data_IF_910806987097
#
_entry.id   IF_910806987097
#
_cell.length_a   1.000
_cell.length_b   1.000
_cell.length_c   1.000
_cell.angle_alpha   90.00
_cell.angle_beta   90.00
_cell.angle_gamma   90.00
#
_symmetry.space_group_name_H-M   'P 1'
#
loop_
_entity.id
_entity.type
_entity.pdbx_description
1 polymer ?
#
# COMPACT_ATOMS: atom_id res chain seq x y z
N UNK A 1 17.37 -59.60 18.45
CA UNK A 1 16.37 -59.07 18.08
C UNK A 1 17.13 -59.35 16.55
N UNK A 2 16.98 -60.08 15.81
CA UNK A 2 17.81 -60.47 14.71
C UNK A 2 16.87 -59.30 13.39
N UNK A 3 17.60 -58.34 12.79
CA UNK A 3 17.09 -58.40 11.38
C UNK A 3 16.67 -59.00 10.89
N UNK A 4 15.94 -58.66 9.74
CA UNK A 4 16.09 -59.54 8.14
C UNK A 4 16.28 -58.67 7.64
N UNK A 5 17.37 -59.89 6.38
CA UNK A 5 18.62 -59.26 5.82
C UNK A 5 17.75 -59.16 4.52
N UNK A 6 17.99 -57.97 3.65
CA UNK A 6 17.29 -57.59 2.59
C UNK A 6 17.97 -58.35 1.05
N UNK A 7 17.39 -58.70 0.62
CA UNK A 7 17.84 -59.27 -0.55
C UNK A 7 18.69 -60.53 -0.63
N UNK A 8 18.39 -61.56 -1.08
CA UNK A 8 19.11 -62.92 -0.78
C UNK A 8 20.62 -62.63 -1.44
N UNK A 9 21.68 -62.64 -0.75
CA UNK A 9 23.22 -62.54 -1.18
C UNK A 9 23.39 -63.65 -2.05
N UNK A 10 24.12 -63.23 -3.19
CA UNK A 10 24.75 -64.13 -3.93
C UNK A 10 25.52 -65.28 -3.24
N UNK A 11 25.38 -66.75 -3.22
CA UNK A 11 26.01 -67.32 -3.28
C UNK A 11 25.14 -68.11 -1.89
N UNK A 12 23.57 -67.41 -1.23
CA UNK A 12 22.87 -68.28 -0.52
C UNK A 12 22.61 -69.48 -0.99
N UNK A 13 22.83 -70.93 -0.02
CA UNK A 13 22.30 -72.00 -0.96
C UNK A 13 20.96 -72.59 -0.23
N UNK A 14 20.26 -72.58 -1.30
CA UNK A 14 18.65 -72.97 -1.69
C UNK A 14 18.43 -74.36 -1.54
N UNK A 15 19.14 -75.72 -2.04
CA UNK A 15 18.98 -77.15 -1.88
C UNK A 15 20.18 -77.93 -2.75
N UNK A 16 19.84 -78.54 -1.35
CA UNK A 16 20.86 -79.92 -1.23
C UNK A 16 20.67 -80.84 -1.83
N UNK A 17 20.93 -81.79 -3.00
CA UNK A 17 20.50 -83.31 -3.79
C UNK A 17 21.81 -83.75 -2.31
N UNK A 18 21.06 -84.49 -1.39
CA UNK A 18 21.46 -85.44 -0.68
C UNK A 18 22.24 -86.63 -1.72
N UNK A 19 23.43 -86.82 -0.85
CA UNK A 19 24.29 -87.98 -1.96
C UNK A 19 22.96 -89.17 -2.09
N UNK A 20 22.31 -89.80 -2.09
CA UNK A 20 21.66 -90.78 -2.30
C UNK A 20 22.65 -91.72 -2.69
N UNK A 21 23.02 -93.17 -1.63
CA UNK A 21 23.69 -94.02 -1.70
C UNK A 21 23.82 -94.52 -3.15
N UNK A 22 24.67 -94.00 -4.01
CA UNK A 22 25.33 -94.41 -5.49
C UNK A 22 25.72 -95.44 -5.16
N UNK A 23 25.72 -96.80 -5.72
CA UNK A 23 26.28 -97.91 -4.95
C UNK A 23 27.37 -98.19 -4.96
N UNK A 24 28.39 -97.65 -6.51
CA UNK A 24 29.50 -98.19 -6.75
C UNK A 24 30.71 -96.65 -6.60
N UNK A 25 29.83 -95.80 -5.85
CA UNK A 25 30.87 -94.40 -5.13
C UNK A 25 31.14 -93.52 -6.54
N UNK A 26 30.35 -93.78 -7.49
CA UNK A 26 30.65 -92.95 -8.59
C UNK A 26 30.64 -91.45 -8.19
N UNK A 27 31.18 -90.88 -9.12
CA UNK A 27 31.04 -88.99 -9.15
C UNK A 27 30.19 -88.32 -10.05
N UNK A 28 29.11 -88.33 -9.69
CA UNK A 28 27.74 -87.38 -10.28
C UNK A 28 28.36 -86.42 -10.71
N UNK A 29 27.14 -85.87 -12.12
CA UNK A 29 27.59 -83.88 -12.37
C UNK A 29 25.97 -83.89 -12.15
N UNK A 30 25.76 -82.45 -12.67
CA UNK A 30 24.77 -81.77 -12.25
C UNK A 30 24.87 -80.23 -13.03
N UNK A 31 23.58 -80.10 -13.90
CA UNK A 31 23.81 -79.12 -14.26
C UNK A 31 22.26 -78.50 -14.44
N UNK A 32 22.08 -77.35 -14.58
CA UNK A 32 20.55 -76.46 -14.79
C UNK A 32 20.44 -76.38 -16.49
N UNK A 33 19.58 -77.32 -17.13
CA UNK A 33 19.19 -77.23 -18.44
C UNK A 33 18.84 -76.28 -18.87
N UNK A 34 17.04 -76.21 -17.73
CA UNK A 34 16.16 -75.15 -18.61
C UNK A 34 15.65 -74.30 -17.62
N UNK A 35 14.78 -73.30 -17.54
CA UNK A 35 14.29 -72.77 -16.38
C UNK A 35 14.76 -71.45 -15.76
N UNK A 36 16.19 -71.50 -15.72
CA UNK A 36 17.06 -70.53 -15.14
C UNK A 36 17.35 -69.20 -16.22
N UNK A 37 16.35 -68.36 -17.01
CA UNK A 37 16.49 -67.25 -18.14
C UNK A 37 17.19 -66.52 -18.01
N UNK A 38 17.66 -65.99 -16.79
CA UNK A 38 18.17 -64.68 -16.51
C UNK A 38 19.53 -65.02 -15.69
N UNK A 39 19.82 -66.19 -15.56
CA UNK A 39 20.87 -66.96 -14.97
C UNK A 39 21.12 -66.45 -13.45
N UNK A 40 20.00 -66.31 -12.59
CA UNK A 40 19.23 -66.00 -11.47
C UNK A 40 20.29 -67.04 -10.14
N UNK A 41 20.18 -68.45 -10.97
CA UNK A 41 20.75 -69.81 -10.05
C UNK A 41 22.12 -70.07 -10.70
N UNK A 42 22.96 -70.64 -9.98
CA UNK A 42 23.53 -71.69 -10.32
C UNK A 42 24.16 -72.84 -9.22
N UNK A 43 24.35 -73.72 -10.33
CA UNK A 43 24.84 -75.25 -9.37
C UNK A 43 25.88 -75.57 -9.10
N UNK A 44 26.00 -76.07 -8.32
CA UNK A 44 28.04 -76.66 -7.68
C UNK A 44 27.70 -77.55 -6.93
N UNK A 45 28.30 -79.02 -7.53
CA UNK A 45 28.71 -80.03 -6.26
C UNK A 45 26.88 -80.58 -5.70
N UNK A 46 26.10 -80.33 -6.76
CA UNK A 46 24.61 -81.03 -5.80
C UNK A 46 23.83 -79.86 -5.29
N UNK A 47 24.16 -78.76 -4.53
CA UNK A 47 23.97 -77.52 -4.69
C UNK A 47 23.33 -76.44 -5.36
N UNK A 48 21.93 -76.32 -5.30
CA UNK A 48 21.68 -74.85 -5.55
C UNK A 48 21.89 -73.44 -5.19
N UNK A 49 22.09 -72.24 -5.96
CA UNK A 49 22.71 -71.02 -5.05
C UNK A 49 22.10 -70.26 -5.91
N UNK A 50 21.93 -68.86 -5.30
CA UNK A 50 21.60 -67.95 -5.63
C UNK A 50 22.92 -67.50 -6.41
N UNK A 51 22.61 -67.03 -7.75
CA UNK A 51 23.84 -66.67 -8.54
C UNK A 51 23.93 -64.79 -8.69
N UNK A 52 22.93 -64.43 -8.84
CA UNK A 52 21.96 -62.74 -8.77
C UNK A 52 21.13 -62.17 -8.07
N UNK A 53 21.15 -61.17 -8.06
CA UNK A 53 19.78 -60.57 -7.07
C UNK A 53 18.42 -61.28 -7.37
N UNK A 54 17.56 -62.03 -6.81
CA UNK A 54 15.99 -61.78 -6.87
C UNK A 54 15.19 -60.39 -6.93
N UNK A 55 14.24 -60.17 -7.23
CA UNK A 55 13.38 -59.22 -7.64
C UNK A 55 12.36 -59.94 -7.74
N UNK A 56 11.11 -59.97 -7.25
CA UNK A 56 9.87 -60.80 -6.81
C UNK A 56 9.35 -59.81 -8.41
N UNK A 57 8.76 -58.69 -8.33
CA UNK A 57 8.02 -57.48 -9.22
C UNK A 57 8.30 -58.14 -10.41
N UNK A 58 9.67 -58.72 -10.57
CA UNK A 58 10.24 -58.56 -11.71
C UNK A 58 9.69 -59.87 -12.10
N UNK A 59 10.00 -60.91 -11.37
CA UNK A 59 9.77 -62.60 -11.51
C UNK A 59 9.54 -63.49 -10.58
N UNK A 60 8.37 -63.43 -9.62
CA UNK A 60 7.77 -64.58 -8.52
C UNK A 60 8.06 -66.06 -8.50
N UNK A 61 8.18 -66.39 -9.52
CA UNK A 61 8.52 -68.44 -9.43
C UNK A 61 9.44 -68.96 -10.97
N UNK A 62 9.77 -69.45 -10.74
CA UNK A 62 10.96 -70.34 -11.61
C UNK A 62 10.74 -71.55 -11.47
N UNK A 63 10.80 -72.53 -12.28
CA UNK A 63 10.71 -74.18 -12.24
C UNK A 63 11.89 -74.45 -13.13
N UNK A 64 13.27 -75.10 -12.23
CA UNK A 64 14.56 -75.12 -12.64
C UNK A 64 14.09 -76.75 -13.03
N UNK A 65 15.02 -77.02 -14.67
CA UNK A 65 14.83 -78.36 -14.50
C UNK A 65 16.50 -79.03 -14.73
N UNK A 66 16.57 -79.65 -13.90
CA UNK A 66 17.88 -79.59 -13.26
C UNK A 66 18.93 -81.51 -13.53
N UNK A 67 19.40 -81.43 -14.93
CA UNK A 67 20.04 -82.64 -15.11
C UNK A 67 21.30 -83.40 -14.28
N UNK A 68 20.79 -84.39 -13.52
CA UNK A 68 21.87 -85.51 -12.99
C UNK A 68 22.49 -86.20 -14.04
N UNK A 69 23.87 -86.64 -13.95
CA UNK A 69 24.73 -88.01 -14.66
C UNK A 69 25.63 -88.06 -14.01
N UNK A 70 25.67 -89.98 -13.99
CA UNK A 70 27.42 -90.50 -14.22
C UNK A 70 28.14 -90.81 -15.20
N UNK A 71 27.79 -90.25 -16.51
CA UNK A 71 28.82 -90.25 -17.92
C UNK A 71 28.06 -90.79 -18.61
N UNK A 72 27.24 -91.82 -18.21
CA UNK A 72 26.33 -92.88 -18.83
C UNK A 72 25.46 -92.77 -19.26
N UNK A 73 24.48 -92.12 -18.06
CA UNK A 73 22.95 -92.26 -17.87
C UNK A 73 22.70 -90.28 -17.51
N UNK A 74 21.51 -89.79 -17.82
CA UNK A 74 20.83 -88.69 -17.48
C UNK A 74 19.68 -89.03 -17.24
N UNK A 75 19.52 -88.32 -15.67
CA UNK A 75 18.07 -88.25 -15.40
C UNK A 75 17.79 -86.53 -15.03
N UNK A 76 16.60 -86.30 -14.88
CA UNK A 76 16.30 -85.00 -14.78
C UNK A 76 15.19 -84.67 -14.25
N UNK A 77 15.11 -84.12 -13.02
CA UNK A 77 14.41 -83.44 -11.56
C UNK A 77 13.91 -81.87 -11.92
N UNK A 78 12.62 -81.82 -11.87
CA UNK A 78 12.12 -80.25 -11.96
C UNK A 78 12.55 -79.27 -10.49
N UNK A 79 13.02 -78.52 -10.14
CA UNK A 79 12.51 -77.98 -8.99
C UNK A 79 12.16 -76.73 -9.18
N UNK A 80 10.36 -76.91 -8.55
CA UNK A 80 10.17 -75.70 -8.23
C UNK A 80 10.28 -74.41 -7.05
N UNK A 81 10.95 -73.35 -7.84
CA UNK A 81 11.17 -72.23 -6.78
C UNK A 81 10.09 -71.24 -6.74
N UNK A 82 9.66 -70.90 -5.47
CA UNK A 82 8.40 -69.78 -5.71
C UNK A 82 9.77 -68.47 -4.18
N UNK A 83 10.00 -66.91 -5.21
CA UNK A 83 10.51 -65.86 -4.85
C UNK A 83 9.12 -65.75 -3.77
N UNK A 84 9.13 -65.08 -2.42
CA UNK A 84 8.98 -65.05 -1.67
C UNK A 84 8.65 -62.73 -1.53
N UNK A 85 7.66 -62.32 -1.71
CA UNK A 85 7.72 -61.37 -1.85
C UNK A 85 8.20 -60.32 -0.45
N UNK A 86 9.09 -59.20 -0.24
CA UNK A 86 8.96 -58.74 0.55
C UNK A 86 9.12 -57.04 0.43
N UNK A 87 8.94 -56.18 1.79
CA UNK A 87 8.03 -54.75 1.31
C UNK A 87 9.42 -54.20 1.60
N UNK A 88 9.89 -54.12 0.22
CA UNK A 88 11.04 -53.04 -0.17
C UNK A 88 10.81 -51.69 -1.30
N UNK A 89 9.87 -51.27 -1.54
CA UNK A 89 9.86 -50.53 -1.83
C UNK A 89 9.21 -49.50 -0.73
N UNK A 90 8.52 -48.08 -0.82
CA UNK A 90 8.32 -47.24 -0.17
C UNK A 90 7.04 -46.46 -0.84
N UNK A 91 5.91 -46.64 0.19
CA UNK A 91 4.66 -46.35 -0.26
C UNK A 91 5.01 -44.14 -0.93
N UNK A 92 4.29 -43.94 -2.16
CA UNK A 92 4.45 -43.13 -2.74
C UNK A 92 3.27 -41.88 -2.87
N UNK A 93 3.23 -40.93 -2.50
CA UNK A 93 2.47 -39.27 -2.32
C UNK A 93 2.59 -39.07 -3.70
N UNK A 94 1.30 -38.90 -4.49
CA UNK A 94 1.09 -38.21 -6.05
C UNK A 94 1.88 -36.84 -6.52
N UNK A 95 1.38 -36.01 -5.08
CA UNK A 95 2.71 -34.93 -5.13
C UNK A 95 3.17 -34.90 -3.99
N UNK A 96 4.62 -34.14 -4.20
CA UNK A 96 5.18 -33.74 -2.51
C UNK A 96 4.71 -32.45 -1.76
N UNK A 97 3.87 -31.75 -2.36
CA UNK A 97 3.51 -30.67 -1.97
C UNK A 97 1.86 -30.33 -1.86
N UNK A 98 0.81 -30.21 -1.14
CA UNK A 98 -0.55 -29.93 -1.82
C UNK A 98 -0.47 -28.46 -0.65
N UNK A 99 -1.67 -27.53 -1.66
CA UNK A 99 -2.11 -26.55 -1.36
C UNK A 99 -3.80 -26.75 -1.27
N UNK A 100 -3.97 -25.59 -0.38
CA UNK A 100 -5.41 -25.29 -0.71
C UNK A 100 -5.68 -23.91 0.33
N UNK A 101 -6.85 -23.30 -0.20
CA UNK A 101 -7.30 -21.75 0.23
C UNK A 101 -8.93 -21.87 0.34
N UNK A 102 -9.17 -21.59 2.23
CA UNK A 102 -10.20 -21.63 2.63
C UNK A 102 -10.44 -20.39 3.40
N UNK A 103 -11.61 -20.17 3.15
CA UNK A 103 -12.51 -19.04 4.62
C UNK A 103 -11.82 -19.77 5.94
N UNK A 104 -11.96 -18.58 6.74
CA UNK A 104 -11.92 -19.51 8.10
C UNK A 104 -13.84 -19.71 8.93
N UNK A 105 -14.71 -19.30 8.04
CA UNK A 105 -15.92 -19.57 8.10
C UNK A 105 -16.69 -20.92 7.70
N UNK A 106 -15.26 -21.53 7.26
CA UNK A 106 -16.02 -22.73 7.23
C UNK A 106 -16.09 -24.15 7.46
N UNK A 107 -17.25 -24.95 7.65
CA UNK A 107 -17.66 -25.63 8.72
C UNK A 107 -17.14 -26.28 9.03
N UNK A 108 -16.98 -27.08 10.25
CA UNK A 108 -16.58 -28.11 11.06
C UNK A 108 -16.79 -29.50 10.70
N UNK A 109 -15.95 -30.33 9.98
CA UNK A 109 -16.35 -31.79 9.22
C UNK A 109 -15.95 -31.30 7.70
N UNK A 110 -15.76 -30.14 7.36
CA UNK A 110 -15.63 -30.01 5.94
C UNK A 110 -14.05 -30.67 5.59
N UNK A 111 -14.36 -31.59 4.22
CA UNK A 111 -12.93 -31.68 3.60
C UNK A 111 -12.01 -30.93 2.71
N UNK A 112 -11.05 -30.28 3.19
CA UNK A 112 -10.23 -29.40 3.10
C UNK A 112 -9.07 -30.13 2.04
N UNK A 113 -8.45 -31.39 1.68
CA UNK A 113 -7.86 -32.06 0.71
C UNK A 113 -8.18 -33.28 0.74
N UNK A 114 -8.03 -34.05 -0.53
CA UNK A 114 -7.63 -35.55 -0.94
C UNK A 114 -6.47 -35.88 -0.99
N UNK A 115 -5.84 -36.47 -0.13
CA UNK A 115 -4.33 -36.86 -0.12
C UNK A 115 -4.69 -38.10 -1.01
N UNK A 116 -3.44 -38.49 -1.70
CA UNK A 116 -3.39 -40.38 -2.43
C UNK A 116 -2.43 -40.85 -2.88
N UNK A 117 -2.14 -41.73 -1.96
CA UNK A 117 -0.32 -42.46 -2.41
C UNK A 117 -0.84 -44.09 -3.00
N UNK A 118 0.06 -44.32 -3.44
CA UNK A 118 0.40 -45.96 -4.02
C UNK A 118 1.67 -46.36 -3.72
N UNK A 119 1.56 -47.69 -3.19
CA UNK A 119 2.59 -48.56 -3.30
C UNK A 119 3.05 -49.54 -4.07
N UNK A 120 3.77 -50.01 -4.59
CA UNK A 120 4.08 -51.53 -5.72
C UNK A 120 3.88 -52.75 -5.44
N UNK A 121 4.34 -52.24 -3.79
CA UNK A 121 5.07 -54.19 -3.38
C UNK A 121 3.39 -54.72 -3.23
N UNK A 122 2.15 -53.77 -2.75
CA UNK A 122 1.05 -54.41 -2.30
C UNK A 122 -0.24 -53.71 -3.58
N UNK A 123 -0.96 -54.76 -3.72
CA UNK A 123 -2.05 -54.35 -4.87
C UNK A 123 -3.18 -54.26 -3.68
N UNK A 124 -3.56 -54.41 -2.63
CA UNK A 124 -3.80 -54.07 -1.68
C UNK A 124 -3.83 -52.68 -0.84
N UNK A 125 -4.68 -51.58 -1.03
CA UNK A 125 -4.92 -50.34 -0.63
C UNK A 125 -4.50 -50.40 1.18
N UNK A 126 -3.91 -50.93 2.01
CA UNK A 126 -3.58 -50.67 3.08
C UNK A 126 -2.88 -49.73 3.75
N UNK A 127 -3.02 -48.32 2.66
CA UNK A 127 -1.98 -47.43 3.02
C UNK A 127 -2.40 -46.95 4.34
N UNK A 128 -1.68 -46.43 4.93
CA UNK A 128 -2.18 -46.36 6.16
C UNK A 128 -1.88 -44.20 6.79
N UNK A 129 -2.93 -43.22 6.50
CA UNK A 129 -2.05 -41.90 6.25
C UNK A 129 -2.56 -40.70 7.95
N UNK A 130 -1.33 -40.04 8.60
CA UNK A 130 -1.83 -39.40 8.86
C UNK A 130 -1.18 -38.64 9.17
N UNK A 131 -1.56 -37.61 10.21
CA UNK A 131 -0.38 -35.96 10.16
C UNK A 131 0.91 -36.25 11.11
N UNK A 132 2.08 -36.26 11.18
CA UNK A 132 3.36 -36.55 11.36
C UNK A 132 3.72 -35.30 12.39
N UNK A 133 3.58 -34.09 11.78
CA UNK A 133 3.95 -33.04 12.59
C UNK A 133 3.52 -31.77 11.74
N UNK A 134 3.28 -30.49 12.68
CA UNK A 134 2.90 -29.02 12.15
C UNK A 134 3.91 -27.92 12.46
N UNK A 135 4.21 -26.95 11.65
CA UNK A 135 4.38 -25.59 12.26
C UNK A 135 4.58 -25.19 13.46
N UNK A 136 3.06 -25.20 13.65
CA UNK A 136 2.21 -24.66 14.58
C UNK A 136 1.67 -25.98 15.37
N UNK A 137 2.11 -26.50 16.32
CA UNK A 137 0.93 -27.34 16.68
C UNK A 137 -0.98 -27.29 17.33
N UNK A 138 -0.71 -26.35 17.38
CA UNK A 138 -2.44 -25.92 17.28
C UNK A 138 -2.86 -26.72 16.11
N UNK A 139 -2.22 -26.26 14.63
CA UNK A 139 -2.77 -27.03 13.69
C UNK A 139 -3.40 -28.61 13.83
N UNK A 140 -1.98 -29.53 15.00
CA UNK A 140 -2.51 -30.68 14.90
C UNK A 140 -4.09 -30.86 15.68
N UNK A 141 -4.66 -29.77 16.58
CA UNK A 141 -5.91 -30.27 17.07
C UNK A 141 -7.27 -30.11 15.68
N UNK A 142 -6.67 -28.74 15.25
CA UNK A 142 -7.29 -28.32 13.83
C UNK A 142 -7.65 -28.56 12.66
N UNK A 143 -6.51 -29.83 12.57
CA UNK A 143 -7.26 -30.62 11.51
C UNK A 143 -6.78 -32.24 11.88
N UNK A 144 -7.63 -33.15 11.13
CA UNK A 144 -7.52 -34.43 11.34
C UNK A 144 -7.19 -34.70 9.98
N UNK A 145 -6.83 -36.24 9.54
CA UNK A 145 -6.79 -36.91 8.49
C UNK A 145 -7.61 -38.17 8.73
N UNK A 146 -8.22 -38.70 7.97
CA UNK A 146 -8.18 -39.95 8.02
C UNK A 146 -7.63 -41.15 7.23
N UNK A 147 -7.66 -41.90 8.38
CA UNK A 147 -6.41 -43.00 8.41
C UNK A 147 -6.10 -43.97 6.98
N UNK A 148 -7.34 -44.05 6.46
CA UNK A 148 -7.50 -44.66 5.15
C UNK A 148 -7.72 -44.31 4.07
N UNK A 149 -8.63 -43.60 4.04
CA UNK A 149 -8.96 -42.22 2.63
C UNK A 149 -8.36 -41.36 2.24
N UNK A 150 -7.13 -40.76 3.32
CA UNK A 150 -6.79 -39.48 3.36
C UNK A 150 -6.88 -38.36 3.21
N UNK A 151 -8.47 -38.21 3.46
CA UNK A 151 -8.80 -36.96 3.41
C UNK A 151 -8.64 -36.63 4.78
N UNK A 152 -8.71 -35.14 4.43
CA UNK A 152 -8.07 -33.88 5.24
C UNK A 152 -9.02 -33.63 5.45
N UNK A 153 -9.51 -33.21 6.49
CA UNK A 153 -10.88 -32.30 7.43
C UNK A 153 -10.65 -31.60 8.50
N UNK A 154 -11.22 -30.40 8.52
CA UNK A 154 -11.23 -29.32 9.69
C UNK A 154 -12.25 -30.20 11.05
N UNK A 155 -11.25 -30.23 11.80
CA UNK A 155 -12.26 -30.96 13.17
C UNK A 155 -12.04 -29.82 14.21
N UNK A 156 -11.90 -28.33 14.38
CA UNK A 156 -11.95 -27.33 14.82
C UNK A 156 -12.40 -26.19 14.00
N UNK A 157 -13.35 -24.95 14.84
CA UNK A 157 -13.16 -23.94 13.78
C UNK A 157 -11.84 -23.53 13.51
N UNK A 158 -11.49 -22.62 12.40
CA UNK A 158 -10.86 -21.36 12.43
C UNK A 158 -10.75 -20.15 12.52
N UNK A 159 -9.60 -19.73 12.75
CA UNK A 159 -9.75 -17.99 13.32
C UNK A 159 -7.89 -17.84 12.52
N UNK A 160 -8.59 -16.77 11.74
CA UNK A 160 -7.55 -16.08 10.70
C UNK A 160 -6.98 -14.85 11.63
N UNK A 161 -7.32 -14.55 12.67
CA UNK A 161 -6.54 -13.33 13.49
C UNK A 161 -5.20 -14.48 14.20
N UNK A 162 -5.99 -15.53 14.40
CA UNK A 162 -5.30 -16.80 15.60
C UNK A 162 -3.83 -17.50 14.82
N UNK A 163 -4.39 -18.06 12.88
CA UNK A 163 -3.44 -18.58 12.09
C UNK A 163 -3.41 -18.56 10.94
N UNK A 164 -3.12 -17.45 10.91
CA UNK A 164 -3.27 -17.16 8.94
C UNK A 164 -2.82 -18.26 7.73
N UNK A 165 -2.18 -18.79 8.44
CA UNK A 165 -1.31 -19.99 7.63
C UNK A 165 -0.98 -21.28 8.31
N UNK A 166 -1.63 -22.57 8.11
CA UNK A 166 -1.21 -23.70 8.32
C UNK A 166 -0.25 -24.48 7.51
N UNK A 167 1.03 -25.16 8.18
CA UNK A 167 2.15 -25.88 7.56
C UNK A 167 1.84 -26.98 7.96
N UNK A 168 1.80 -28.35 7.58
CA UNK A 168 1.77 -29.78 8.33
C UNK A 168 2.59 -30.57 7.34
N UNK A 169 2.89 -31.00 7.91
CA UNK A 169 3.93 -32.78 7.32
C UNK A 169 3.38 -34.15 7.45
N UNK A 170 2.60 -34.76 6.80
CA UNK A 170 1.86 -36.17 6.94
C UNK A 170 2.85 -37.04 6.04
N UNK A 171 1.91 -38.25 6.93
CA UNK A 171 2.92 -39.62 6.59
C UNK A 171 2.10 -40.13 6.03
N UNK A 172 2.57 -41.33 5.09
CA UNK A 172 1.81 -42.17 4.85
C UNK A 172 2.77 -43.69 4.87
N UNK A 173 2.34 -44.73 5.38
CA UNK A 173 2.98 -45.55 5.65
C UNK A 173 2.13 -47.31 5.17
N UNK A 174 2.89 -47.96 4.48
CA UNK A 174 2.48 -49.47 4.54
C UNK A 174 2.13 -50.58 5.72
N UNK A 175 1.48 -51.32 5.32
CA UNK A 175 1.26 -52.15 6.31
C UNK A 175 2.33 -53.33 6.38
N UNK A 176 3.62 -53.33 5.51
CA UNK A 176 4.60 -54.30 5.53
C UNK A 176 4.91 -54.79 6.37
N UNK A 177 6.17 -55.39 6.71
CA UNK A 177 7.56 -55.94 7.73
C UNK A 177 8.38 -56.28 6.64
N UNK A 178 9.58 -55.22 7.22
CA UNK A 178 9.35 -54.14 7.86
C UNK A 178 8.57 -52.70 7.17
N UNK A 179 8.03 -52.11 7.94
CA UNK A 179 7.05 -51.34 7.71
C UNK A 179 7.79 -49.78 6.86
N UNK A 180 7.90 -49.41 5.69
CA UNK A 180 8.02 -48.12 5.26
C UNK A 180 6.88 -47.22 4.80
N UNK A 181 7.88 -46.06 5.02
CA UNK A 181 7.03 -44.49 5.32
C UNK A 181 7.48 -43.54 4.10
N UNK A 182 6.94 -42.75 3.84
CA UNK A 182 6.89 -41.16 2.67
C UNK A 182 6.22 -40.23 3.31
N UNK A 183 6.90 -39.11 3.19
CA UNK A 183 6.11 -37.72 3.21
C UNK A 183 5.63 -37.16 2.72
N UNK A 184 4.98 -35.82 2.83
CA UNK A 184 4.48 -34.81 1.79
C UNK A 184 4.15 -33.79 2.68
N UNK A 185 4.51 -32.55 2.31
CA UNK A 185 4.31 -31.18 2.72
C UNK A 185 2.49 -30.49 2.26
N UNK A 186 2.14 -30.19 3.40
CA UNK A 186 0.47 -29.53 3.32
C UNK A 186 0.61 -27.80 3.33
N UNK A 187 0.20 -26.76 2.73
CA UNK A 187 -0.11 -25.48 3.14
C UNK A 187 -1.60 -25.40 2.49
N UNK A 188 -2.24 -25.05 3.88
CA UNK A 188 -3.42 -24.52 3.70
C UNK A 188 -3.50 -22.58 4.36
N UNK A 189 -3.62 -21.97 3.67
CA UNK A 189 -3.81 -20.66 3.98
C UNK A 189 -5.20 -20.25 4.37
N UNK A 190 -5.65 -19.48 5.44
CA UNK A 190 -6.87 -18.99 5.65
C UNK A 190 -7.14 -18.31 5.60
N UNK A 191 -8.40 -17.71 4.64
CA UNK A 191 -8.95 -16.41 4.10
C UNK A 191 -9.68 -15.63 5.54
N UNK A 192 -9.28 -14.53 5.73
CA UNK A 192 -10.08 -13.46 6.50
C UNK A 192 -11.47 -13.19 6.13
N UNK A 193 -12.38 -13.32 6.73
CA UNK A 193 -13.48 -12.52 6.63
C UNK A 193 -14.37 -11.67 7.84
N UNK A 194 -14.67 -11.10 7.39
CA UNK A 194 -14.86 -9.59 8.94
C UNK A 194 -16.07 -9.93 9.87
N UNK A 195 -15.55 -10.87 10.63
CA UNK A 195 -16.24 -11.42 11.74
C UNK A 195 -15.72 -10.50 13.33
N UNK A 196 -14.66 -10.26 13.35
CA UNK A 196 -14.46 -9.10 14.41
C UNK A 196 -14.55 -7.82 14.03
N UNK A 197 -15.63 -7.62 15.08
CA UNK A 197 -15.92 -5.59 15.39
C UNK A 197 -14.83 -5.43 16.05
N UNK A 198 -14.21 -3.77 15.88
CA UNK A 198 -13.55 -3.39 16.59
C UNK A 198 -14.11 -3.09 18.19
N UNK A 199 -13.47 -3.86 18.86
CA UNK A 199 -13.64 -3.90 20.78
C UNK A 199 -13.35 -2.77 21.51
N UNK A 200 -13.63 -1.79 22.28
CA UNK A 200 -12.82 -1.16 22.82
C UNK A 200 -12.34 -1.43 24.19
N UNK A 201 -11.63 -1.94 24.82
CA UNK A 201 -11.17 -2.50 26.19
C UNK A 201 -11.70 -0.98 27.17
N UNK A 202 -12.29 -0.81 27.25
CA UNK A 202 -13.00 -0.13 29.01
C UNK A 202 -14.01 0.10 29.65
N UNK A 203 -13.86 -0.58 30.84
CA UNK A 203 -15.50 -1.32 31.72
C UNK A 203 -16.04 0.22 32.28
N UNK A 204 -15.87 1.41 31.73
CA UNK A 204 -17.07 2.23 32.58
C UNK A 204 -17.22 3.56 30.74
N UNK A 205 -18.24 2.51 30.43
CA UNK A 205 -18.85 3.97 29.35
C UNK A 205 -19.58 4.78 30.40
N UNK A 206 -19.28 6.11 31.01
CA UNK A 206 -19.96 7.62 31.14
C UNK A 206 -20.21 7.77 30.10
N UNK A 207 -20.57 7.52 29.18
CA UNK A 207 -21.61 9.27 28.08
C UNK A 207 -21.63 10.03 28.64
N UNK A 208 -22.06 10.78 27.38
CA UNK A 208 -23.02 12.05 27.13
C UNK A 208 -23.76 12.26 28.08
N UNK A 209 -24.13 11.94 29.43
CA UNK A 209 -25.21 12.12 30.51
C UNK A 209 -25.86 13.71 30.55
N UNK A 210 -27.06 13.41 30.37
CA UNK A 210 -27.69 14.65 30.18
C UNK A 210 -27.81 15.69 29.13
N UNK A 211 -26.95 15.05 28.15
CA UNK A 211 -26.49 15.84 27.25
C UNK A 211 -25.36 17.46 27.42
N UNK A 212 -24.30 16.95 28.21
CA UNK A 212 -23.48 17.79 28.49
C UNK A 212 -22.79 18.54 27.55
N UNK A 213 -22.43 17.76 26.52
CA UNK A 213 -21.49 18.28 25.53
C UNK A 213 -22.42 17.89 23.80
N UNK A 214 -22.40 18.93 22.80
CA UNK A 214 -22.09 18.70 21.40
C UNK A 214 -21.27 18.52 20.84
N UNK A 215 -21.28 18.61 19.36
CA UNK A 215 -20.61 18.59 18.45
C UNK A 215 -20.59 19.37 17.05
N UNK A 216 -19.88 20.19 16.98
CA UNK A 216 -20.18 20.31 15.49
C UNK A 216 -19.74 19.31 14.59
N UNK A 217 -21.08 19.10 13.62
CA UNK A 217 -20.81 18.04 12.39
C UNK A 217 -19.92 18.14 11.23
N UNK A 218 -19.49 19.81 10.55
CA UNK A 218 -18.98 20.14 10.07
C UNK A 218 -17.84 20.91 10.83
N UNK A 219 -17.29 21.29 11.72
CA UNK A 219 -15.90 21.49 12.23
C UNK A 219 -15.16 20.01 12.66
N UNK A 220 -16.11 19.55 13.88
CA UNK A 220 -15.35 18.46 14.40
C UNK A 220 -15.34 18.61 15.81
N UNK A 221 -15.63 20.51 16.10
CA UNK A 221 -15.52 20.89 17.17
C UNK A 221 -16.73 20.27 18.67
N UNK A 222 -16.16 20.10 19.55
CA UNK A 222 -16.87 19.49 20.87
C UNK A 222 -17.03 20.51 21.79
N UNK A 223 -18.18 21.06 21.76
CA UNK A 223 -18.50 21.91 22.77
C UNK A 223 -19.55 21.74 23.82
N UNK A 224 -19.56 22.36 25.09
CA UNK A 224 -20.21 22.44 25.98
C UNK A 224 -21.84 22.72 25.79
N UNK A 225 -22.73 21.97 26.30
CA UNK A 225 -23.88 22.22 25.59
C UNK A 225 -25.10 22.47 27.27
N UNK A 226 -24.21 22.25 28.25
CA UNK A 226 -25.12 22.63 29.54
C UNK A 226 -24.01 22.58 30.70
N UNK A 227 -24.19 23.80 31.47
CA UNK A 227 -23.59 23.81 32.55
C UNK A 227 -23.06 22.21 33.42
N UNK A 228 -21.35 22.38 33.39
CA UNK A 228 -21.01 21.23 33.97
C UNK A 228 -20.38 21.26 35.32
N UNK A 229 -21.29 20.23 36.33
CA UNK A 229 -20.58 20.13 37.93
C UNK A 229 -19.50 19.05 38.32
N UNK A 230 -18.54 19.79 38.48
CA UNK A 230 -17.81 18.97 38.76
C UNK A 230 -17.79 18.31 40.21
N UNK A 231 -18.39 18.33 41.39
CA UNK A 231 -18.90 17.52 42.54
C UNK A 231 -19.62 16.51 42.14
N UNK A 232 -21.00 16.66 40.73
CA UNK A 232 -21.98 15.47 40.34
C UNK A 232 -20.72 15.06 39.15
N UNK A 233 -20.11 15.12 38.48
CA UNK A 233 -19.37 14.37 37.79
C UNK A 233 -18.13 14.94 37.13
N UNK A 234 -16.99 14.68 38.03
CA UNK A 234 -15.84 14.82 37.33
C UNK A 234 -14.87 14.58 36.01
N UNK A 235 -15.17 13.74 35.46
CA UNK A 235 -14.82 13.06 34.61
C UNK A 235 -16.27 13.02 33.36
N UNK A 236 -15.64 12.84 31.51
CA UNK A 236 -16.88 11.74 31.19
C UNK A 236 -15.63 11.29 29.80
N UNK A 237 -16.35 9.95 29.35
CA UNK A 237 -15.89 9.59 28.55
C UNK A 237 -16.71 9.55 27.14
N UNK A 238 -16.40 10.36 26.31
CA UNK A 238 -17.39 10.32 24.88
C UNK A 238 -16.58 9.44 23.86
N UNK A 239 -17.42 8.56 23.43
CA UNK A 239 -17.84 7.97 22.27
C UNK A 239 -17.91 8.71 21.04
N UNK A 240 -17.06 9.36 20.51
CA UNK A 240 -17.48 10.21 18.71
C UNK A 240 -17.02 9.03 17.80
N UNK A 241 -18.52 9.32 17.21
CA UNK A 241 -18.46 8.89 15.32
C UNK A 241 -18.36 9.74 14.11
N UNK A 242 -17.19 9.15 13.62
CA UNK A 242 -17.24 9.82 12.17
C UNK A 242 -17.73 8.52 11.06
N UNK A 243 -18.85 9.41 10.01
CA UNK A 243 -19.28 8.62 9.11
C UNK A 243 -19.02 8.95 7.73
N UNK A 244 -19.01 8.75 6.56
CA UNK A 244 -18.99 9.20 5.29
C UNK A 244 -20.02 9.26 4.83
N UNK A 245 -20.69 9.97 3.67
CA UNK A 245 -21.46 10.13 3.28
C UNK A 245 -22.00 8.82 2.23
N UNK A 246 -21.07 7.85 1.89
CA UNK A 246 -21.00 6.87 1.00
C UNK A 246 -21.90 6.31 1.38
N UNK A 247 -22.09 5.28 0.12
CA UNK A 247 -23.13 3.97 -0.10
C UNK A 247 -22.53 2.45 -0.46
N UNK A 248 -22.03 1.70 0.22
CA UNK A 248 -22.52 1.84 2.10
C UNK A 248 -21.82 2.53 2.76
N UNK A 249 -22.04 3.42 3.86
CA UNK A 249 -21.53 4.61 4.67
C UNK A 249 -20.20 3.86 5.25
N UNK A 250 -19.37 3.89 5.77
CA UNK A 250 -17.60 3.81 6.21
C UNK A 250 -18.13 4.44 7.26
N UNK A 251 -17.61 4.20 8.63
CA UNK A 251 -17.62 4.75 10.12
C UNK A 251 -16.31 4.47 11.00
N UNK A 252 -16.27 5.31 11.98
CA UNK A 252 -14.84 5.42 12.61
C UNK A 252 -14.97 5.75 13.75
N UNK A 253 -15.00 5.38 14.73
CA UNK A 253 -15.32 5.69 16.08
C UNK A 253 -13.94 5.63 16.78
N UNK A 254 -13.98 6.61 17.87
CA UNK A 254 -12.77 6.80 18.96
C UNK A 254 -13.49 8.12 20.19
N UNK A 255 -12.59 7.26 21.36
CA UNK A 255 -13.52 7.85 23.10
C UNK A 255 -12.59 8.89 23.15
N UNK A 256 -13.33 10.03 23.69
CA UNK A 256 -12.42 11.13 24.28
C UNK A 256 -12.82 11.13 25.49
N UNK A 257 -11.52 11.12 26.49
CA UNK A 257 -12.07 11.45 28.20
C UNK A 257 -11.50 13.04 28.65
N UNK A 258 -12.50 13.25 29.06
CA UNK A 258 -13.04 14.85 29.00
C UNK A 258 -13.09 15.21 30.63
N UNK A 259 -11.73 15.83 31.52
CA UNK A 259 -11.70 15.96 32.73
C UNK A 259 -12.15 17.29 33.16
N UNK A 260 -13.12 17.69 34.30
CA UNK A 260 -13.89 18.76 34.49
C UNK A 260 -12.87 19.53 35.47
N UNK A 261 -11.99 20.24 35.13
CA UNK A 261 -10.97 21.56 36.47
C UNK A 261 -11.67 22.29 36.73
N UNK A 262 -11.21 22.88 37.42
CA UNK A 262 -11.25 23.99 38.55
C UNK A 262 -11.29 25.54 37.75
N UNK A 263 -12.11 26.51 37.35
CA UNK A 263 -11.47 27.39 36.84
C UNK A 263 -10.46 28.19 37.04
N UNK A 264 -9.57 28.79 36.52
CA UNK A 264 -8.97 29.66 36.81
C UNK A 264 -9.19 31.45 35.80
N UNK A 265 -9.44 32.26 36.51
CA UNK A 265 -10.50 33.22 35.36
C UNK A 265 -9.59 34.11 35.27
N UNK A 266 -8.48 33.90 35.13
CA UNK A 266 -7.26 34.55 34.38
C UNK A 266 -7.31 34.32 32.58
N UNK A 267 -7.34 35.63 32.10
CA UNK A 267 -7.65 35.36 30.51
C UNK A 267 -6.53 35.15 29.74
N UNK A 268 -6.41 34.45 28.56
CA UNK A 268 -5.40 34.14 27.69
C UNK A 268 -4.33 35.93 27.21
N UNK A 269 -3.36 35.89 27.47
CA UNK A 269 -2.34 36.78 27.37
C UNK A 269 -1.23 36.81 26.57
N UNK A 270 -1.98 37.13 25.07
CA UNK A 270 -1.08 37.27 23.60
C UNK A 270 0.26 38.27 23.91
N UNK A 271 1.37 37.10 23.31
CA UNK A 271 2.52 37.53 23.01
C UNK A 271 3.54 39.05 22.71
N UNK A 272 2.19 39.11 21.74
CA UNK A 272 2.24 41.17 21.22
C UNK A 272 0.80 41.50 21.20
N UNK A 273 0.99 42.89 20.99
CA UNK A 273 -0.19 43.66 21.61
C UNK A 273 -0.71 43.65 19.48
N UNK A 274 -0.12 43.49 19.10
CA UNK A 274 -0.87 43.97 17.51
C UNK A 274 0.52 43.25 16.79
N UNK A 275 0.24 42.57 16.22
CA UNK A 275 1.02 41.93 14.91
C UNK A 275 0.61 42.63 13.55
N UNK A 276 1.83 42.58 12.50
CA UNK A 276 2.35 43.20 11.36
C UNK A 276 2.49 42.20 10.63
N UNK A 277 2.01 41.35 8.97
CA UNK A 277 2.53 40.82 8.36
C UNK A 277 1.87 41.46 6.90
N UNK A 278 3.30 41.10 5.98
CA UNK A 278 3.05 40.84 4.41
C UNK A 278 2.80 39.93 3.70
N UNK A 279 2.05 39.97 2.70
CA UNK A 279 1.73 39.46 1.71
C UNK A 279 1.61 39.66 0.49
N UNK A 280 2.60 38.77 -0.68
CA UNK A 280 1.95 39.45 -1.66
C UNK A 280 0.27 38.93 -2.40
N UNK A 281 -0.35 39.41 -3.35
CA UNK A 281 -1.45 39.51 -4.22
C UNK A 281 -0.96 37.76 -4.68
N UNK A 282 -2.11 37.81 -5.36
CA UNK A 282 -2.04 36.39 -6.03
C UNK A 282 -1.33 34.77 -5.57
N UNK A 283 -0.99 34.75 -4.64
CA UNK A 283 -0.55 34.26 -3.51
C UNK A 283 -1.40 32.59 -3.54
N UNK A 284 -1.03 31.51 -3.84
CA UNK A 284 -2.27 30.55 -3.84
C UNK A 284 -2.30 30.11 -1.99
N UNK A 285 -3.65 29.62 -1.85
CA UNK A 285 -4.32 30.07 -0.31
C UNK A 285 -3.95 29.17 -0.12
N UNK A 286 -3.92 29.18 1.81
CA UNK A 286 -2.95 27.79 2.45
C UNK A 286 -1.73 28.30 2.77
N UNK A 287 -1.11 29.34 2.51
CA UNK A 287 0.26 29.76 2.86
C UNK A 287 0.12 30.02 4.08
N UNK A 288 0.94 29.69 5.26
CA UNK A 288 1.34 30.54 6.71
C UNK A 288 1.30 31.61 6.61
N UNK A 289 0.67 32.62 7.39
CA UNK A 289 1.52 33.91 7.37
C UNK A 289 1.62 34.24 8.95
N UNK A 290 1.66 34.04 10.19
CA UNK A 290 2.21 33.96 11.63
C UNK A 290 1.43 33.71 12.58
N UNK A 291 1.88 33.05 13.55
CA UNK A 291 1.48 32.71 14.50
C UNK A 291 0.81 33.37 15.80
N UNK A 292 -0.20 33.33 16.12
CA UNK A 292 -0.68 33.98 16.81
C UNK A 292 -1.20 33.97 18.60
N UNK A 293 0.27 33.78 19.39
CA UNK A 293 0.56 32.77 20.54
C UNK A 293 -0.53 33.78 21.51
N UNK A 294 -1.47 33.25 22.22
CA UNK A 294 -1.69 33.38 24.00
C UNK A 294 -0.65 32.48 24.83
N UNK A 295 -0.58 32.91 25.62
CA UNK A 295 -0.13 32.20 27.25
C UNK A 295 -1.43 32.20 27.82
N UNK A 296 -1.58 31.22 28.37
CA UNK A 296 -2.81 30.84 29.85
C UNK A 296 -2.25 29.49 30.81
N UNK A 297 -2.68 28.90 31.55
CA UNK A 297 -2.89 28.27 32.69
C UNK A 297 -3.80 27.11 32.14
N UNK A 298 -3.96 26.80 31.01
CA UNK A 298 -5.34 26.42 30.33
C UNK A 298 -5.08 26.41 28.97
N UNK A 299 -5.26 24.81 28.00
CA UNK A 299 -5.56 25.16 26.58
C UNK A 299 -6.16 26.66 26.03
N UNK A 300 -5.61 27.15 24.84
CA UNK A 300 -6.41 28.27 24.49
C UNK A 300 -6.98 27.91 23.10
N UNK A 301 -8.35 28.21 22.63
CA UNK A 301 -8.85 28.37 21.41
C UNK A 301 -8.80 29.68 20.57
N UNK A 302 -8.46 29.85 19.43
CA UNK A 302 -8.15 30.56 18.92
C UNK A 302 -9.25 30.92 17.89
N UNK A 303 -9.28 32.16 17.20
CA UNK A 303 -10.94 32.41 16.41
C UNK A 303 -10.86 33.85 15.71
N UNK A 304 -11.10 34.01 14.33
CA UNK A 304 -11.13 35.55 14.08
C UNK A 304 -12.31 36.14 14.26
N UNK A 305 -12.62 36.73 14.67
CA UNK A 305 -13.86 37.76 15.21
C UNK A 305 -14.47 38.86 14.79
N UNK A 306 -13.30 39.43 13.86
CA UNK A 306 -13.48 40.75 12.88
C UNK A 306 -13.12 40.92 11.78
N UNK A 307 -13.05 41.79 11.34
CA UNK A 307 -12.19 42.35 10.26
C UNK A 307 -11.89 41.33 8.55
N UNK A 308 -12.53 40.10 9.00
CA UNK A 308 -12.37 39.36 7.95
C UNK A 308 -13.10 38.99 6.59
N UNK A 309 -12.80 40.05 5.83
CA UNK A 309 -13.88 40.26 4.65
C UNK A 309 -13.62 38.80 3.86
N UNK A 310 -14.67 38.52 2.81
CA UNK A 310 -14.90 37.53 2.30
C UNK A 310 -13.93 36.26 2.46
N UNK A 311 -13.91 35.65 4.01
CA UNK A 311 -13.47 35.08 4.70
C UNK A 311 -12.01 34.58 4.15
N UNK A 312 -11.05 35.67 3.83
CA UNK A 312 -10.05 35.69 2.93
C UNK A 312 -8.98 34.96 3.78
N UNK A 313 -9.03 35.22 5.08
CA UNK A 313 -8.03 33.80 6.28
C UNK A 313 -8.77 33.11 6.77
N UNK A 314 -8.06 32.26 7.57
CA UNK A 314 -8.52 31.02 8.63
C UNK A 314 -7.08 31.09 9.69
N UNK A 315 -8.03 30.88 10.99
CA UNK A 315 -6.67 30.79 11.89
C UNK A 315 -6.92 29.14 12.03
N UNK A 316 -5.93 28.33 12.54
CA UNK A 316 -5.53 26.90 12.90
C UNK A 316 -6.53 27.36 14.60
N UNK A 317 -7.49 26.80 15.52
CA UNK A 317 -7.66 27.29 16.70
C UNK A 317 -7.18 26.56 18.11
N UNK A 318 -6.00 25.82 17.67
CA UNK A 318 -4.98 25.54 18.50
C UNK A 318 -3.67 25.83 18.57
N UNK A 319 -3.18 26.23 17.52
CA UNK A 319 -1.79 26.30 17.07
C UNK A 319 -2.11 27.94 16.91
N UNK A 320 -3.34 28.82 16.93
CA UNK A 320 -3.04 30.18 16.18
C UNK A 320 -1.88 30.08 15.21
N UNK A 321 -2.15 29.50 14.22
CA UNK A 321 -1.66 29.83 12.80
C UNK A 321 -2.62 30.58 11.82
N UNK A 322 -2.10 31.45 11.63
CA UNK A 322 -3.06 32.46 10.33
C UNK A 322 -2.69 31.83 9.20
N UNK A 323 -3.30 31.91 8.34
CA UNK A 323 -2.96 31.40 6.76
C UNK A 323 -3.95 32.18 5.70
N UNK A 324 -3.64 32.42 4.75
CA UNK A 324 -4.78 32.45 3.40
C UNK A 324 -6.02 31.20 3.08
N UNK A 325 -6.99 31.57 2.97
CA UNK A 325 -7.96 31.30 2.71
C UNK A 325 -8.29 31.46 1.22
N UNK A 326 -8.64 32.98 0.40
CA UNK A 326 -8.57 32.99 -0.41
C UNK A 326 -7.39 33.75 -1.25
N UNK A 327 -7.34 34.08 -2.87
CA UNK A 327 -6.56 34.95 -3.25
C UNK A 327 -6.27 35.75 -3.26
N UNK A 328 -5.86 36.56 -3.13
CA UNK A 328 -5.67 38.48 -2.59
C UNK A 328 -5.51 39.08 -3.99
N UNK A 329 -5.87 40.35 -3.85
CA UNK A 329 -6.09 41.28 -4.67
C UNK A 329 -5.70 42.38 -4.26
N UNK A 330 -5.41 43.11 -4.95
CA UNK A 330 -4.39 44.93 -4.30
C UNK A 330 -5.16 45.61 -4.62
N UNK A 331 -5.25 45.89 -6.03
CA UNK A 331 -6.61 46.83 -6.42
C UNK A 331 -7.91 46.78 -5.95
N UNK A 332 -7.83 45.68 -5.42
CA UNK A 332 -9.54 45.62 -4.12
C UNK A 332 -9.40 45.92 -2.48
N UNK A 333 -8.40 45.41 -2.09
CA UNK A 333 -8.02 45.79 -1.06
C UNK A 333 -6.55 45.80 -0.45
N UNK A 334 -5.71 46.74 -0.18
CA UNK A 334 -4.35 46.88 0.60
C UNK A 334 -3.97 46.15 1.81
N UNK A 335 -4.96 46.65 2.05
CA UNK A 335 -4.83 45.48 4.06
C UNK A 335 -6.15 45.31 4.53
N UNK A 336 -6.04 44.15 5.58
CA UNK A 336 -7.31 43.76 6.11
C UNK A 336 -6.90 44.09 7.66
N UNK A 337 -7.49 44.15 8.69
CA UNK A 337 -7.57 44.71 9.91
C UNK A 337 -8.35 43.59 10.66
N UNK A 338 -7.28 42.38 11.16
CA UNK A 338 -8.58 41.23 11.94
C UNK A 338 -8.13 41.56 13.11
N UNK A 339 -9.34 41.23 13.73
CA UNK A 339 -9.33 40.82 14.95
C UNK A 339 -9.26 39.78 15.95
N UNK A 340 -8.79 38.90 16.49
CA UNK A 340 -8.45 37.35 16.97
C UNK A 340 -8.71 37.90 18.45
N UNK A 341 -9.47 36.67 18.60
CA UNK A 341 -9.92 36.20 19.87
C UNK A 341 -8.71 34.95 20.55
N UNK A 342 -8.86 34.67 21.63
CA UNK A 342 -7.93 34.16 22.61
C UNK A 342 -8.78 33.87 23.95
N UNK A 343 -9.55 32.40 23.89
CA UNK A 343 -10.09 31.99 24.71
C UNK A 343 -10.15 31.11 25.28
N UNK A 344 -9.48 30.77 27.03
CA UNK A 344 -9.26 29.70 27.61
C UNK A 344 -10.68 28.31 27.53
N UNK A 345 -10.17 28.08 28.65
CA UNK A 345 -11.18 26.60 28.74
C UNK A 345 -12.24 26.89 29.97
N UNK A 346 -11.99 28.63 30.53
CA UNK A 346 -12.62 28.76 31.48
C UNK A 346 -13.75 29.60 30.88
N UNK A 347 -13.90 29.98 29.28
CA UNK A 347 -14.53 31.08 28.63
C UNK A 347 -13.77 32.71 29.10
N UNK A 348 -12.91 32.73 29.77
CA UNK A 348 -12.25 34.15 29.67
C UNK A 348 -11.11 34.30 28.87
N UNK A 349 -11.27 35.44 28.26
CA UNK A 349 -11.25 35.90 26.38
C UNK A 349 -10.18 36.79 26.90
N UNK A 350 -9.33 37.34 25.67
CA UNK A 350 -8.76 38.59 25.24
C UNK A 350 -8.64 38.48 23.46
N UNK A 351 -8.17 39.75 22.89
CA UNK A 351 -8.42 39.77 21.44
C UNK A 351 -6.72 40.69 21.34
N UNK A 352 -6.33 40.28 20.13
CA UNK A 352 -5.70 40.97 19.51
C UNK A 352 -5.89 41.34 18.08
N UNK A 353 -5.14 42.69 17.63
CA UNK A 353 -5.17 42.91 16.27
C UNK A 353 -4.05 42.32 15.27
N UNK A 354 -4.53 41.67 14.05
CA UNK A 354 -3.30 41.74 13.02
C UNK A 354 -3.35 42.10 12.17
N UNK A 355 -2.45 43.27 11.22
CA UNK A 355 -2.52 44.04 10.25
C UNK A 355 -1.68 43.13 9.06
N UNK A 356 -2.86 42.61 8.09
CA UNK A 356 -2.61 41.97 7.05
C UNK A 356 -1.98 43.42 6.02
N UNK A 357 -0.70 43.35 5.69
CA UNK A 357 -0.77 44.52 4.21
C UNK A 357 -0.50 43.39 2.97
N UNK A 358 -1.66 43.94 2.26
CA UNK A 358 -1.35 43.04 0.85
C UNK A 358 -0.11 43.86 0.23
N UNK A 359 1.05 42.78 -0.83
CA UNK A 359 2.36 43.65 -1.44
C UNK A 359 1.18 43.40 -2.47
N UNK A 360 1.69 44.44 -3.73
CA UNK A 360 1.51 44.52 -4.64
C UNK A 360 2.54 44.08 -5.94
N UNK A 361 1.89 43.43 -6.69
CA UNK A 361 2.54 42.74 -7.80
C UNK A 361 2.08 43.42 -9.30
N UNK A 362 3.41 42.93 -10.54
CA UNK A 362 3.10 43.59 -11.93
C UNK A 362 2.22 42.70 -12.55
N UNK A 363 0.91 42.67 -11.96
CA UNK A 363 -0.05 41.61 -12.90
C UNK A 363 -0.82 42.13 -13.83
N UNK A 364 -1.25 43.98 -13.48
CA UNK A 364 -1.87 44.50 -14.58
C UNK A 364 -1.10 44.67 -15.48
N UNK A 365 -1.34 45.08 -16.57
CA UNK A 365 -0.66 45.93 -17.76
C UNK A 365 -1.17 46.89 -18.40
N UNK A 366 -0.28 48.30 -18.67
CA UNK A 366 -0.73 49.39 -18.87
C UNK A 366 -1.68 49.80 -20.23
N UNK A 367 -2.64 50.08 -20.28
CA UNK A 367 -4.29 50.15 -21.15
C UNK A 367 -4.16 51.49 -21.44
N UNK A 368 -4.11 52.09 -22.91
CA UNK A 368 -4.43 53.40 -23.55
C UNK A 368 -5.83 53.48 -23.16
N UNK A 369 -6.07 54.84 -23.01
CA UNK A 369 -7.61 55.11 -23.01
C UNK A 369 -8.54 55.29 -24.23
N UNK A 370 -7.43 54.51 -25.21
CA UNK A 370 -8.18 55.05 -26.54
C UNK A 370 -7.53 53.76 -27.63
N UNK A 371 -8.11 53.34 -28.16
CA UNK A 371 -7.49 52.27 -29.39
C UNK A 371 -6.98 53.37 -30.82
N UNK A 372 -7.16 54.36 -30.43
CA UNK A 372 -7.05 55.08 -32.09
C UNK A 372 -7.20 56.72 -31.68
N UNK A 373 -5.25 57.02 -32.07
CA UNK A 373 -5.03 58.43 -31.95
C UNK A 373 -5.15 59.25 -33.13
N UNK A 374 -5.89 60.51 -33.44
CA UNK A 374 -5.64 61.16 -34.71
C UNK A 374 -5.03 62.52 -34.41
N UNK A 375 -4.21 62.72 -35.42
CA UNK A 375 -3.50 64.25 -35.28
C UNK A 375 -3.02 64.37 -36.47
N UNK A 376 -3.05 65.72 -36.34
CA UNK A 376 -2.04 66.58 -38.35
C UNK A 376 -1.59 67.13 -38.28
N UNK A 377 -0.76 67.27 -38.96
CA UNK A 377 0.75 68.35 -39.16
C UNK A 377 0.78 68.75 -40.48
N UNK A 378 1.05 70.37 -40.39
CA UNK A 378 1.06 70.69 -42.12
C UNK A 378 2.62 70.67 -42.50
N UNK A 379 2.73 70.50 -43.74
CA UNK A 379 3.78 70.34 -44.75
C UNK A 379 4.72 71.46 -44.48
N UNK A 380 4.56 72.22 -44.36
CA UNK A 380 5.57 73.90 -43.81
C UNK A 380 5.63 73.86 -42.01
N UNK A 381 5.52 72.64 -41.18
CA UNK A 381 5.70 72.76 -39.52
C UNK A 381 7.00 72.81 -39.69
N UNK A 382 7.93 73.46 -38.70
CA UNK A 382 8.76 73.13 -38.28
C UNK A 382 9.30 71.75 -37.54
N UNK A 383 10.57 71.43 -37.30
CA UNK A 383 10.77 70.03 -36.88
C UNK A 383 10.60 70.43 -35.66
N UNK A 384 9.93 69.61 -34.39
CA UNK A 384 9.57 69.79 -32.89
C UNK A 384 8.20 70.64 -32.97
N UNK A 385 7.75 71.28 -34.56
CA UNK A 385 6.27 71.05 -34.45
C UNK A 385 5.03 69.95 -33.42
N UNK A 386 4.33 70.42 -32.70
CA UNK A 386 3.54 69.40 -31.94
C UNK A 386 2.38 68.83 -32.87
N UNK A 387 2.32 67.39 -33.15
CA UNK A 387 1.39 66.77 -33.93
C UNK A 387 0.14 67.40 -32.92
N UNK A 388 -1.32 67.95 -34.08
CA UNK A 388 -2.49 68.60 -33.53
C UNK A 388 -3.63 68.17 -33.61
N UNK A 389 -4.49 67.88 -32.56
CA UNK A 389 -5.53 67.37 -32.95
C UNK A 389 -6.33 68.59 -32.70
N UNK A 390 -7.79 68.90 -34.31
CA UNK A 390 -7.98 70.01 -34.87
C UNK A 390 -7.56 70.93 -34.97
N UNK A 391 -6.11 71.00 -35.13
CA UNK A 391 -5.63 71.86 -35.19
C UNK A 391 -4.84 72.94 -34.28
N UNK A 392 -5.68 72.59 -32.80
CA UNK A 392 -5.47 73.88 -31.39
C UNK A 392 -4.84 73.15 -30.34
N UNK A 393 -5.20 71.41 -30.43
CA UNK A 393 -4.06 71.12 -28.99
C UNK A 393 -3.37 70.03 -29.36
N UNK A 394 -2.30 70.15 -28.67
CA UNK A 394 -0.83 69.21 -28.75
C UNK A 394 -1.99 67.26 -28.79
N UNK A 395 -1.58 66.40 -29.77
CA UNK A 395 -1.93 65.30 -29.39
C UNK A 395 -1.39 64.72 -27.96
N UNK A 396 -1.66 64.28 -27.40
CA UNK A 396 -1.27 63.42 -26.15
C UNK A 396 -1.58 61.82 -26.30
N UNK A 397 -0.82 61.06 -26.11
CA UNK A 397 -1.36 59.90 -26.02
C UNK A 397 -1.18 59.22 -24.61
N UNK A 398 -2.05 59.03 -23.88
CA UNK A 398 -1.71 58.33 -22.20
C UNK A 398 -2.70 57.33 -22.45
N UNK A 399 -2.11 56.41 -21.20
CA UNK A 399 -2.15 55.13 -20.72
C UNK A 399 -2.40 55.19 -19.47
N UNK A 400 -3.04 54.19 -18.63
CA UNK A 400 -3.44 53.78 -16.68
C UNK A 400 -2.78 52.74 -16.74
N UNK A 401 -2.09 52.91 -15.58
CA UNK A 401 -1.64 51.28 -15.11
C UNK A 401 -2.72 51.21 -13.93
N UNK A 402 -3.13 50.14 -12.95
CA UNK A 402 -4.11 50.01 -12.06
C UNK A 402 -2.58 49.62 -10.96
N UNK A 403 -1.76 49.18 -11.00
CA UNK A 403 -0.51 48.76 -9.87
C UNK A 403 0.04 50.27 -9.24
N UNK A 404 0.52 49.83 -8.41
CA UNK A 404 1.24 50.79 -7.85
C UNK A 404 3.09 51.27 -7.52
N UNK A 405 3.36 52.07 -6.87
CA UNK A 405 4.36 52.81 -7.17
C UNK A 405 5.21 52.28 -8.80
N UNK A 406 6.50 51.34 -8.51
CA UNK A 406 7.03 51.29 -10.02
C UNK A 406 6.11 50.60 -10.96
N UNK A 407 5.50 49.75 -10.03
CA UNK A 407 4.65 49.05 -11.36
C UNK A 407 3.59 49.70 -12.00
N UNK A 408 3.21 50.91 -11.72
CA UNK A 408 2.57 51.86 -12.64
C UNK A 408 3.16 53.13 -13.18
N UNK A 409 4.85 53.32 -12.99
CA UNK A 409 5.36 54.05 -13.81
C UNK A 409 5.63 53.75 -15.17
N UNK A 410 4.62 54.72 -15.54
CA UNK A 410 4.83 53.91 -17.70
C UNK A 410 5.50 54.62 -18.73
N UNK A 411 6.32 54.08 -19.45
CA UNK A 411 7.37 54.72 -20.28
C UNK A 411 6.19 54.32 -22.04
N UNK A 412 6.90 55.07 -22.65
CA UNK A 412 5.94 54.76 -24.30
C UNK A 412 6.99 55.43 -25.31
N UNK A 413 6.58 54.52 -26.14
CA UNK A 413 7.70 54.10 -27.37
C UNK A 413 6.99 54.10 -28.85
N UNK A 414 7.58 54.64 -29.81
CA UNK A 414 6.74 54.04 -30.97
C UNK A 414 7.54 52.90 -31.69
N UNK A 415 6.54 52.41 -31.80
CA UNK A 415 7.33 51.01 -32.60
C UNK A 415 7.71 50.49 -33.61
N UNK A 416 7.61 51.60 -34.61
CA UNK A 416 7.72 51.25 -36.24
C UNK A 416 9.36 52.16 -36.25
N UNK A 417 9.92 51.25 -37.24
CA UNK A 417 11.39 51.99 -37.47
C UNK A 417 11.41 53.16 -38.07
N UNK A 418 10.48 53.12 -39.42
CA UNK A 418 10.38 54.05 -40.23
C UNK A 418 9.71 55.59 -39.57
N UNK A 419 8.62 54.98 -38.72
CA UNK A 419 7.81 56.40 -37.74
C UNK A 419 8.62 57.22 -37.06
N UNK A 420 9.64 56.34 -35.95
CA UNK A 420 10.77 57.24 -35.65
C UNK A 420 12.08 57.26 -35.64
N UNK A 421 11.83 57.74 -36.91
CA UNK A 421 13.14 58.43 -37.54
C UNK A 421 12.73 60.00 -38.26
N UNK A 422 11.18 59.75 -37.95
CA UNK A 422 10.64 61.30 -38.31
C UNK A 422 9.63 61.94 -36.93
N UNK A 423 9.16 60.85 -36.12
CA UNK A 423 8.21 61.36 -35.02
C UNK A 423 9.46 60.88 -33.71
N UNK A 424 8.91 61.91 -32.26
CA UNK A 424 9.74 61.25 -31.28
C UNK A 424 8.66 61.49 -30.36
N UNK A 425 8.62 60.79 -29.20
CA UNK A 425 7.63 61.13 -28.30
C UNK A 425 8.36 61.83 -27.00
N UNK A 426 8.28 63.05 -26.49
CA UNK A 426 8.27 63.48 -25.39
C UNK A 426 7.15 63.32 -23.76
N UNK A 427 8.30 62.43 -23.57
CA UNK A 427 8.33 62.11 -22.14
C UNK A 427 7.86 63.39 -20.96
N UNK A 428 6.97 63.40 -20.56
CA UNK A 428 6.70 65.43 -19.88
C UNK A 428 7.49 65.30 -18.60
N UNK A 429 8.94 65.12 -18.60
CA UNK A 429 9.42 65.50 -16.64
C UNK A 429 10.52 66.68 -17.56
N UNK A 430 9.57 67.85 -18.12
CA UNK A 430 10.47 68.86 -18.70
C UNK A 430 11.48 68.74 -19.87
N UNK A 431 11.85 69.97 -20.04
CA UNK A 431 11.77 69.69 -21.62
C UNK A 431 13.03 70.35 -22.07
N UNK A 432 13.95 69.74 -23.22
CA UNK A 432 14.98 69.44 -23.82
C UNK A 432 15.12 68.16 -25.19
N UNK A 433 15.61 67.97 -26.41
CA UNK A 433 15.16 68.84 -27.43
C UNK A 433 15.43 68.37 -28.92
N UNK A 434 16.12 68.85 -30.23
CA UNK A 434 15.82 68.40 -31.60
C UNK A 434 17.06 67.33 -31.47
N UNK A 435 16.89 66.75 -32.51
CA UNK A 435 17.42 66.51 -33.66
C UNK A 435 16.88 65.35 -34.98
N UNK A 436 17.75 65.91 -36.14
CA UNK A 436 17.25 65.54 -37.15
C UNK A 436 15.72 65.97 -38.04
N UNK A 437 15.74 65.90 -39.66
CA UNK A 437 14.89 66.60 -40.41
C UNK A 437 13.94 65.21 -41.03
N UNK A 438 12.35 65.70 -40.95
CA UNK A 438 11.75 64.87 -41.96
C UNK A 438 11.62 65.12 -43.10
N UNK A 439 11.64 64.12 -44.04
CA UNK A 439 11.69 64.06 -45.60
C UNK A 439 10.27 63.19 -46.11
N UNK A 440 8.92 63.83 -46.02
CA UNK A 440 8.02 63.06 -47.05
C UNK A 440 7.99 62.41 -48.38
N UNK A 441 8.39 60.79 -48.30
CA UNK A 441 7.92 60.64 -49.60
C UNK A 441 6.83 59.62 -50.09
N UNK A 442 6.22 59.13 -48.44
CA UNK A 442 5.23 58.24 -48.47
C UNK A 442 4.42 58.85 -46.60
N UNK A 443 3.27 58.86 -47.00
CA UNK A 443 2.50 58.70 -45.95
C UNK A 443 2.72 57.41 -45.00
N UNK A 444 2.93 57.53 -43.93
CA UNK A 444 2.35 56.86 -43.12
C UNK A 444 1.57 56.77 -42.54
N UNK A 445 0.39 56.36 -42.82
CA UNK A 445 -1.50 56.52 -42.36
C UNK A 445 -1.54 56.57 -41.20
N UNK A 446 -1.10 55.32 -40.26
CA UNK A 446 -0.81 54.97 -39.42
C UNK A 446 0.55 54.55 -38.48
N UNK A 447 0.36 55.16 -37.46
CA UNK A 447 1.72 54.57 -36.30
C UNK A 447 1.60 53.51 -35.34
N UNK A 448 2.28 52.53 -35.22
CA UNK A 448 2.08 51.94 -33.62
C UNK A 448 3.10 52.45 -32.74
N UNK A 449 1.93 52.83 -31.33
CA UNK A 449 2.73 53.39 -29.60
C UNK A 449 2.50 52.19 -28.95
N UNK A 450 3.71 51.86 -27.79
CA UNK A 450 3.51 51.06 -27.24
C UNK A 450 4.36 51.88 -25.79
N UNK A 451 2.85 50.96 -24.60
CA UNK A 451 3.42 51.50 -23.45
C UNK A 451 3.98 50.40 -22.62
N UNK A 452 4.77 50.51 -21.59
CA UNK A 452 5.27 49.61 -21.06
C UNK A 452 5.24 50.44 -19.33
N UNK A 453 5.33 49.47 -18.26
CA UNK A 453 5.47 49.82 -16.74
C UNK A 453 7.17 49.36 -16.84
N UNK A 454 6.97 50.04 -15.33
CA UNK A 454 8.88 49.91 -14.58
C UNK A 454 8.90 48.49 -13.89
N UNK A 455 7.91 47.54 -13.82
CA UNK A 455 8.08 46.41 -12.76
C UNK A 455 8.68 45.63 -13.93
N UNK A 456 8.93 44.14 -12.85
CA UNK A 456 9.11 43.35 -13.46
C UNK A 456 7.71 41.91 -13.68
N UNK A 457 7.48 41.68 -14.49
CA UNK A 457 6.16 41.13 -14.79
C UNK A 457 6.22 39.64 -14.04
N UNK A 458 4.91 39.92 -13.48
CA UNK A 458 5.31 38.50 -12.31
C UNK A 458 5.24 37.04 -13.44
N UNK A 459 6.21 36.43 -12.79
CA UNK A 459 6.82 35.03 -13.15
C UNK A 459 5.52 34.04 -12.34
N UNK A 460 4.46 34.04 -13.65
CA UNK A 460 3.28 33.06 -13.08
C UNK A 460 4.52 31.53 -13.38
N UNK A 461 3.88 30.40 -12.03
CA UNK A 461 4.20 29.28 -11.70
C UNK A 461 3.40 29.09 -10.35
#
# INVERSE_FOLDING_TARGET
>A
MLQPCQKTIPCTSLWHFCKQKIPDGDKVWYSIVDGNTDNAFMIQTGIVSVARHLDWEKKSDYTLNISITDGVNIIYQQLPIKIINVNDHNPVFVKELYSADISENVPVGSVVLQLEASDVDEVDKNLLYSIYNSANPQSLKVFKIDSFSGKLSVSHPLDHESIKKHMLTVMVRDNGTPSRRSFARIVINVHDENDHHPEFFHPHLISNIGNAFSIDETLGLVLIAKPLNRQVMPEYFLLLRAADKGIPSLNSTVNVHIIVTVANNAPPKFEQKNYIVELHENEKPGKPLTAVIATSRSSVYYEIIDGNINDSFIINPTSGVLRSNAMLDFEVLKFYNLTIRATNMVGANSSTSVLVHVIDRNDNAPIFHQLEYRGQVIESDKIRSMVLVDGIKPLVVSAYDKDSEINSVLHYKIVEKSASAYLVLIQIQAPLELQRHLIMKRNPASLSVQAWDMGKASSEC
#
